data_IF_142156205501
#
_entry.id   IF_142156205501
#
_cell.length_a   1.000
_cell.length_b   1.000
_cell.length_c   1.000
_cell.angle_alpha   90.00
_cell.angle_beta   90.00
_cell.angle_gamma   90.00
#
_symmetry.space_group_name_H-M   'P 1'
#
loop_
_entity.id
_entity.type
_entity.pdbx_description
1 polymer ?
#
# COMPACT_ATOMS: atom_id res chain seq x y z
N UNK A 1 -1.13 1.78 35.70
CA UNK A 1 -0.87 0.13 35.26
C UNK A 1 -2.07 -0.79 33.91
N UNK A 2 -1.78 -0.10 32.87
CA UNK A 2 -2.76 -0.46 32.12
C UNK A 2 -2.50 -1.09 30.38
N UNK A 3 -2.84 -2.75 30.74
CA UNK A 3 -2.12 -3.22 29.86
C UNK A 3 -2.31 -3.39 28.39
N UNK A 4 -1.26 -3.07 27.98
CA UNK A 4 -0.94 -3.36 26.00
C UNK A 4 -1.25 -4.46 25.87
N UNK A 5 -2.31 -5.03 25.37
CA UNK A 5 -3.11 -6.05 25.14
C UNK A 5 -2.48 -5.87 23.44
N UNK A 6 -1.19 -6.36 23.36
CA UNK A 6 -0.49 -6.71 22.04
C UNK A 6 -1.20 -7.97 21.50
N UNK A 7 -2.06 -7.85 19.82
CA UNK A 7 -2.38 -8.71 19.19
C UNK A 7 -1.65 -9.71 18.87
N UNK A 8 -1.98 -11.19 19.01
CA UNK A 8 -1.03 -12.19 18.79
C UNK A 8 -1.21 -12.07 17.47
N UNK A 9 -0.46 -11.83 16.35
CA UNK A 9 -0.68 -11.97 14.86
C UNK A 9 0.06 -13.72 14.65
N UNK A 10 -1.32 -14.00 14.82
CA UNK A 10 -0.32 -15.41 14.33
C UNK A 10 -1.16 -15.55 12.92
N UNK A 11 -0.41 -14.92 11.76
CA UNK A 11 -0.88 -14.55 10.31
C UNK A 11 -0.90 -15.91 9.96
N UNK A 12 -1.49 -16.85 9.80
CA UNK A 12 -1.82 -17.95 8.92
C UNK A 12 -3.02 -17.57 8.01
N UNK A 13 -1.98 -17.72 6.90
CA UNK A 13 -2.87 -17.04 5.48
C UNK A 13 -3.82 -18.24 5.15
N UNK A 14 -5.06 -18.77 5.43
CA UNK A 14 -5.42 -19.34 5.63
C UNK A 14 -6.57 -19.14 4.32
N UNK A 15 -6.22 -20.12 3.50
CA UNK A 15 -6.93 -19.62 1.56
C UNK A 15 -8.34 -20.28 1.70
N UNK A 16 -9.69 -20.00 1.92
CA UNK A 16 -10.73 -20.28 1.97
C UNK A 16 -11.20 -20.41 0.53
N UNK A 17 -11.47 -21.67 -0.05
CA UNK A 17 -10.91 -21.75 -1.73
C UNK A 17 -12.66 -21.80 -1.92
N UNK A 18 -13.39 -20.97 -1.08
CA UNK A 18 -15.40 -21.16 -1.91
C UNK A 18 -16.06 -19.76 -0.75
N UNK A 19 -15.77 -18.99 -1.64
CA UNK A 19 -16.26 -17.77 -1.20
C UNK A 19 -17.99 -17.62 -1.27
N UNK A 20 -18.53 -17.73 -0.63
CA UNK A 20 -20.46 -18.15 -0.75
C UNK A 20 -20.73 -16.37 -2.01
N UNK A 21 -21.09 -16.48 -2.91
CA UNK A 21 -21.39 -15.72 -3.96
C UNK A 21 -22.32 -14.16 -3.38
N UNK A 22 -21.80 -13.27 -3.50
CA UNK A 22 -22.11 -11.96 -3.03
C UNK A 22 -23.64 -11.60 -3.22
N UNK A 23 -24.78 -11.48 -2.46
CA UNK A 23 -26.14 -11.32 -2.71
C UNK A 23 -26.63 -9.88 -3.05
N UNK A 24 -25.26 -8.64 -2.71
CA UNK A 24 -25.56 -7.44 -3.41
C UNK A 24 -24.33 -6.67 -4.27
N UNK A 25 -24.57 -5.86 -4.95
CA UNK A 25 -23.57 -5.35 -6.27
C UNK A 25 -23.01 -4.21 -5.80
N UNK A 26 -21.41 -4.49 -5.59
CA UNK A 26 -20.87 -3.57 -5.59
C UNK A 26 -19.99 -2.77 -7.05
N UNK A 27 -20.31 -1.24 -6.88
CA UNK A 27 -19.86 -0.53 -8.20
C UNK A 27 -18.36 -0.19 -8.19
N UNK A 28 -17.23 -0.46 -8.33
CA UNK A 28 -15.68 0.06 -7.89
C UNK A 28 -15.56 0.51 -9.27
N UNK A 29 -14.66 1.71 -9.16
CA UNK A 29 -13.36 1.86 -10.41
C UNK A 29 -12.27 1.22 -11.07
N UNK A 30 -12.10 1.16 -11.43
CA UNK A 30 -11.42 -0.28 -12.47
C UNK A 30 -9.76 0.97 -12.18
N UNK A 31 -8.72 0.30 -11.73
CA UNK A 31 -7.33 0.87 -11.25
C UNK A 31 -6.26 0.90 -12.44
N UNK A 32 -7.61 0.10 -13.74
CA UNK A 32 -6.23 0.44 -14.83
C UNK A 32 -7.33 1.22 -15.88
N UNK A 33 -8.22 1.14 -16.26
CA UNK A 33 -8.85 1.84 -17.23
C UNK A 33 -9.62 3.17 -16.76
N UNK A 34 -9.27 2.94 -15.29
CA UNK A 34 -11.05 3.94 -14.61
C UNK A 34 -12.69 3.92 -14.71
N UNK A 35 -13.10 3.10 -15.78
CA UNK A 35 -14.12 2.71 -16.22
C UNK A 35 -14.99 2.46 -14.80
N UNK A 36 -15.87 2.03 -14.70
CA UNK A 36 -16.73 1.73 -12.96
C UNK A 36 -17.53 0.38 -13.52
N UNK A 37 -17.07 -0.85 -12.69
CA UNK A 37 -17.91 -1.76 -13.05
C UNK A 37 -18.37 -2.35 -11.66
N UNK A 38 -19.02 -3.58 -12.21
CA UNK A 38 -19.38 -4.72 -11.04
C UNK A 38 -19.14 -5.73 -10.23
N UNK A 39 -18.58 -5.34 -9.20
CA UNK A 39 -17.41 -6.02 -8.84
C UNK A 39 -18.21 -7.52 -7.86
N UNK A 40 -17.85 -8.70 -8.76
CA UNK A 40 -18.22 -10.04 -8.24
C UNK A 40 -17.74 -10.53 -6.77
N UNK A 41 -16.23 -9.70 -6.26
CA UNK A 41 -15.99 -10.04 -5.29
C UNK A 41 -15.41 -9.06 -4.57
N UNK A 42 -15.09 -9.29 -3.01
CA UNK A 42 -14.87 -7.98 -2.36
C UNK A 42 -13.74 -7.72 -2.58
N UNK A 43 -12.28 -8.54 -3.15
CA UNK A 43 -11.66 -8.15 -3.69
C UNK A 43 -10.91 -7.58 -5.09
N UNK A 44 -11.64 -7.74 -5.98
CA UNK A 44 -12.20 -7.41 -7.20
C UNK A 44 -12.11 -5.85 -7.71
N UNK A 45 -10.50 -5.76 -7.95
CA UNK A 45 -10.09 -4.34 -8.35
C UNK A 45 -9.78 -3.69 -10.02
N UNK A 46 -10.29 -4.76 -10.51
CA UNK A 46 -10.52 -4.53 -12.40
C UNK A 46 -11.50 -5.43 -12.71
N UNK A 47 -12.03 -4.38 -13.83
CA UNK A 47 -13.38 -4.37 -14.85
C UNK A 47 -12.77 -6.01 -15.86
N UNK A 48 -11.97 -6.27 -16.04
CA UNK A 48 -12.00 -7.53 -16.88
C UNK A 48 -10.70 -8.19 -17.11
N UNK A 49 -10.24 -9.09 -17.30
CA UNK A 49 -8.98 -10.11 -17.68
C UNK A 49 -8.09 -9.49 -18.34
N UNK A 50 -8.41 -8.31 -19.30
CA UNK A 50 -7.37 -7.57 -19.99
C UNK A 50 -6.72 -6.77 -18.84
N UNK A 51 -7.29 -6.26 -18.29
CA UNK A 51 -6.83 -5.00 -17.24
C UNK A 51 -6.25 -5.97 -15.97
N UNK A 52 -6.82 -6.72 -15.68
CA UNK A 52 -5.37 -7.64 -14.51
C UNK A 52 -4.03 -8.06 -15.07
N UNK A 53 -4.50 -8.67 -16.23
CA UNK A 53 -2.77 -8.66 -16.73
C UNK A 53 -2.13 -7.28 -16.77
N UNK A 54 -2.38 -6.37 -17.70
CA UNK A 54 -1.94 -5.20 -17.69
C UNK A 54 -1.65 -4.79 -16.49
N UNK A 55 -2.33 -4.84 -15.31
CA UNK A 55 -1.49 -4.55 -13.93
C UNK A 55 -0.77 -5.56 -13.33
N UNK A 56 -0.86 -6.85 -13.42
CA UNK A 56 0.41 -7.55 -13.52
C UNK A 56 1.30 -7.03 -14.55
N UNK A 57 1.45 -7.34 -15.53
CA UNK A 57 2.72 -6.73 -16.11
C UNK A 57 3.68 -5.45 -15.55
N UNK A 58 2.62 -4.20 -14.92
CA UNK A 58 3.17 -2.98 -14.87
C UNK A 58 3.51 -3.69 -13.53
N UNK A 59 3.02 -4.42 -12.40
CA UNK A 59 4.19 -4.64 -11.42
C UNK A 59 5.44 -5.50 -11.46
N UNK A 60 5.08 -6.35 -12.54
CA UNK A 60 6.49 -7.20 -12.73
C UNK A 60 7.46 -6.13 -13.59
N UNK A 61 7.34 -5.24 -14.42
CA UNK A 61 8.49 -4.83 -14.76
C UNK A 61 8.78 -3.44 -13.87
N UNK A 62 7.94 -2.98 -12.49
CA UNK A 62 8.41 -2.50 -11.85
C UNK A 62 9.42 -2.69 -10.76
N UNK A 63 8.83 -3.98 -10.68
CA UNK A 63 9.85 -5.21 -9.66
C UNK A 63 11.25 -4.86 -10.35
N UNK A 64 11.55 -5.59 -11.91
CA UNK A 64 12.56 -5.98 -12.41
C UNK A 64 13.39 -4.46 -12.31
N UNK A 65 12.44 -3.03 -13.13
CA UNK A 65 13.22 -1.84 -12.56
C UNK A 65 14.00 -1.84 -11.31
N UNK A 66 12.78 -2.01 -10.09
CA UNK A 66 13.72 -1.85 -8.56
C UNK A 66 14.85 -2.83 -8.34
N UNK A 67 14.68 -3.89 -9.31
CA UNK A 67 15.92 -4.83 -8.99
C UNK A 67 17.34 -4.45 -9.51
N UNK A 68 17.19 -3.87 -11.00
CA UNK A 68 18.04 -3.41 -11.63
C UNK A 68 18.86 -2.27 -10.98
N UNK A 69 18.22 -1.33 -10.33
CA UNK A 69 18.74 -0.33 -9.55
C UNK A 69 19.14 -0.75 -8.20
N UNK A 70 18.62 -2.01 -7.80
CA UNK A 70 19.34 -2.37 -6.25
C UNK A 70 20.38 -2.75 -6.69
N UNK A 71 20.70 -3.47 -7.69
CA UNK A 71 22.27 -4.13 -8.05
C UNK A 71 22.70 -2.49 -8.52
N UNK A 72 22.29 -1.99 -8.92
CA UNK A 72 23.53 -1.23 -9.71
C UNK A 72 23.89 -0.10 -7.84
N UNK A 73 23.00 -0.47 -6.79
CA UNK A 73 23.37 0.89 -5.83
C UNK A 73 24.59 -0.36 -5.28
N UNK A 74 24.51 -1.55 -5.32
CA UNK A 74 25.51 -2.93 -4.12
C UNK A 74 26.50 -2.48 -5.29
N UNK A 75 27.07 -2.06 -6.29
CA UNK A 75 28.16 -1.98 -7.23
C UNK A 75 29.60 -0.32 -6.66
N UNK A 76 28.04 0.71 -5.95
CA UNK A 76 28.78 1.70 -6.05
C UNK A 76 29.64 1.56 -4.90
N UNK A 77 31.20 2.42 -4.97
CA UNK A 77 32.07 1.99 -3.55
C UNK A 77 31.64 3.14 -2.99
N UNK A 78 31.73 3.26 -1.87
CA UNK A 78 31.69 4.02 -0.38
C UNK A 78 32.69 5.15 -0.20
N UNK A 79 33.74 4.86 -0.93
CA UNK A 79 35.00 5.71 -0.99
C UNK A 79 34.67 7.44 -1.70
N UNK A 80 33.47 7.01 -2.50
CA UNK A 80 33.33 8.25 -3.71
C UNK A 80 32.10 9.07 -3.25
N UNK A 81 33.20 10.48 -2.96
CA UNK A 81 32.21 11.21 -2.76
C UNK A 81 31.57 12.08 -4.00
N UNK A 82 31.62 12.03 -4.92
CA UNK A 82 30.75 12.57 -6.02
C UNK A 82 30.71 11.29 -6.91
N UNK A 83 28.83 11.30 -6.61
CA UNK A 83 28.11 10.03 -7.48
C UNK A 83 27.47 10.85 -9.10
N UNK A 84 27.93 9.86 -9.74
CA UNK A 84 26.59 10.48 -10.85
C UNK A 84 25.49 10.60 -10.89
N UNK A 85 24.34 11.25 -11.70
CA UNK A 85 23.17 11.16 -11.18
C UNK A 85 22.20 10.18 -11.03
N UNK A 86 22.69 9.20 -12.15
CA UNK A 86 22.36 7.88 -12.20
C UNK A 86 22.79 6.59 -10.95
N UNK A 87 23.82 7.01 -10.36
CA UNK A 87 23.81 6.41 -9.23
C UNK A 87 23.26 6.66 -8.13
N UNK A 88 22.96 8.41 -7.92
CA UNK A 88 22.06 8.86 -7.26
C UNK A 88 21.04 8.32 -6.90
N UNK A 89 20.13 8.10 -8.49
CA UNK A 89 19.03 7.86 -8.38
C UNK A 89 18.86 6.24 -7.93
N UNK A 90 19.85 5.32 -7.94
CA UNK A 90 19.71 4.11 -7.87
C UNK A 90 19.98 3.98 -5.88
N UNK A 91 20.88 4.59 -5.52
CA UNK A 91 21.06 5.17 -3.88
C UNK A 91 19.99 5.70 -3.13
N UNK A 92 18.98 6.83 -3.22
CA UNK A 92 18.52 7.45 -2.85
C UNK A 92 16.66 7.52 -3.38
N UNK A 93 16.77 6.82 -4.52
CA UNK A 93 15.45 6.67 -4.99
C UNK A 93 14.43 8.17 -5.80
N UNK A 94 15.52 8.86 -5.52
CA UNK A 94 14.78 10.20 -6.42
C UNK A 94 14.88 10.26 -8.12
N UNK A 95 14.24 11.16 -8.72
CA UNK A 95 13.97 11.07 -9.60
C UNK A 95 14.57 11.66 -10.87
N UNK A 96 15.48 11.26 -11.62
CA UNK A 96 16.29 12.10 -12.68
C UNK A 96 15.92 13.69 -12.56
N UNK A 97 14.79 13.75 -13.01
CA UNK A 97 14.57 15.17 -13.20
C UNK A 97 13.84 15.85 -12.19
N UNK A 98 14.01 15.61 -11.13
CA UNK A 98 14.13 16.66 -9.26
C UNK A 98 15.62 16.76 -9.18
N UNK A 99 16.22 15.24 -9.49
CA UNK A 99 18.06 16.12 -9.02
C UNK A 99 17.99 16.89 -9.74
N UNK A 100 17.85 16.90 -11.63
CA UNK A 100 18.14 18.21 -12.17
C UNK A 100 18.11 19.47 -11.59
N UNK A 101 16.37 19.76 -11.64
CA UNK A 101 15.92 20.68 -10.84
C UNK A 101 16.74 21.35 -9.56
N UNK A 102 16.85 20.17 -9.06
CA UNK A 102 17.29 20.73 -8.16
C UNK A 102 19.05 21.22 -8.32
N UNK A 103 19.60 20.88 -8.75
CA UNK A 103 20.90 21.52 -9.34
C UNK A 103 20.95 22.75 -9.86
N UNK A 104 19.85 22.86 -10.63
CA UNK A 104 19.76 23.85 -11.60
C UNK A 104 19.13 25.05 -10.67
N UNK A 105 18.85 24.83 -9.23
CA UNK A 105 17.90 25.39 -8.37
C UNK A 105 19.53 25.68 -7.65
N UNK A 106 20.38 25.11 -7.49
CA UNK A 106 21.67 25.68 -6.47
C UNK A 106 21.18 25.11 -5.26
N UNK A 107 20.37 24.12 -5.02
CA UNK A 107 20.33 23.64 -3.69
C UNK A 107 21.42 22.90 -3.32
N UNK A 108 21.27 21.93 -4.47
CA UNK A 108 22.58 20.31 -4.72
C UNK A 108 23.96 20.85 -4.85
N UNK A 109 24.18 20.72 -4.25
CA UNK A 109 25.49 20.96 -4.91
C UNK A 109 26.43 20.22 -5.77
N UNK A 110 26.67 20.23 -7.23
CA UNK A 110 27.03 19.47 -8.02
C UNK A 110 28.14 19.74 -9.15
N UNK A 111 29.08 19.64 -9.64
CA UNK A 111 30.35 19.45 -10.99
C UNK A 111 30.00 18.99 -12.11
N UNK A 112 30.08 19.53 -13.30
CA UNK A 112 29.75 19.30 -14.47
C UNK A 112 31.10 19.16 -14.90
N UNK A 113 31.61 17.89 -14.86
CA UNK A 113 33.01 17.59 -15.54
C UNK A 113 32.99 17.63 -17.01
N UNK A 114 32.19 17.62 -17.58
CA UNK A 114 32.21 17.67 -19.24
C UNK A 114 30.36 17.35 -20.00
N UNK A 115 30.68 17.01 -21.09
CA UNK A 115 29.36 16.54 -21.52
C UNK A 115 28.06 16.03 -20.86
N UNK A 116 27.10 16.04 -20.47
CA UNK A 116 26.32 15.04 -19.69
C UNK A 116 26.81 14.10 -18.62
N UNK A 117 28.11 15.01 -17.61
CA UNK A 117 28.79 14.74 -16.67
C UNK A 117 28.70 15.38 -15.10
N UNK A 118 27.27 15.20 -14.95
CA UNK A 118 27.08 15.44 -14.07
C UNK A 118 27.56 14.91 -12.94
N UNK A 119 28.35 15.54 -11.86
CA UNK A 119 28.81 14.74 -10.40
C UNK A 119 28.30 15.75 -8.95
N UNK A 120 27.42 15.09 -8.28
CA UNK A 120 26.85 15.39 -6.91
C UNK A 120 27.84 14.82 -5.46
N UNK A 121 27.31 15.94 -4.80
CA UNK A 121 28.28 15.38 -4.06
C UNK A 121 27.38 14.85 -3.05
N UNK A 122 27.70 13.59 -2.50
CA UNK A 122 27.05 12.44 -1.73
C UNK A 122 26.38 13.08 -0.90
N UNK A 123 27.67 13.70 0.21
CA UNK A 123 26.53 13.95 1.41
C UNK A 123 25.86 14.79 1.70
N UNK A 124 25.62 15.78 0.59
CA UNK A 124 24.27 16.88 -0.26
C UNK A 124 23.11 15.92 0.13
N UNK A 125 23.42 14.92 -0.52
CA UNK A 125 22.05 13.78 -0.97
C UNK A 125 21.53 12.88 0.62
N UNK A 126 22.59 12.92 1.46
CA UNK A 126 22.54 11.85 2.49
C UNK A 126 21.92 12.90 3.20
N UNK A 127 22.20 14.29 3.70
CA UNK A 127 21.35 15.18 4.62
C UNK A 127 20.30 15.63 4.00
N UNK A 128 19.71 15.45 2.60
CA UNK A 128 18.05 15.48 2.14
C UNK A 128 16.94 14.38 1.97
N UNK A 129 17.78 13.24 1.73
CA UNK A 129 17.18 12.23 1.08
C UNK A 129 17.37 11.03 2.26
N UNK A 130 16.47 10.32 2.67
CA UNK A 130 16.48 9.13 2.77
C UNK A 130 17.29 7.89 1.65
N UNK A 131 17.82 6.83 2.23
CA UNK A 131 18.18 6.34 1.53
C UNK A 131 16.57 5.44 0.74
N UNK A 132 17.51 4.91 -0.60
CA UNK A 132 15.62 4.17 -1.20
C UNK A 132 15.41 2.99 -0.15
N UNK A 133 16.27 2.12 0.43
CA UNK A 133 15.58 0.99 0.78
C UNK A 133 14.92 1.54 2.11
N UNK A 134 15.49 2.48 2.80
CA UNK A 134 14.90 3.19 4.01
C UNK A 134 13.09 4.13 3.56
N UNK A 135 13.43 4.63 2.30
CA UNK A 135 12.09 5.58 1.82
C UNK A 135 11.12 4.46 1.46
N UNK A 136 11.74 2.67 0.71
CA UNK A 136 10.81 1.83 0.43
C UNK A 136 10.42 1.61 1.95
N UNK A 137 10.99 1.31 2.84
CA UNK A 137 10.67 1.06 3.93
C UNK A 137 9.33 1.69 4.94
N UNK A 138 9.72 3.35 4.77
CA UNK A 138 8.54 3.67 5.24
C UNK A 138 7.24 4.07 4.42
N UNK A 139 7.41 3.52 3.28
CA UNK A 139 6.08 3.81 2.71
C UNK A 139 4.97 2.12 3.02
N UNK A 140 6.16 1.29 3.57
CA UNK A 140 5.30 -0.17 3.96
C UNK A 140 5.06 -0.41 5.44
N UNK A 141 5.37 0.92 5.73
CA UNK A 141 4.96 0.33 7.33
C UNK A 141 3.32 0.60 7.13
N UNK A 142 2.38 -0.35 7.97
CA UNK A 142 1.29 -0.42 8.15
C UNK A 142 1.18 1.33 9.24
N UNK A 143 0.32 2.10 8.64
CA UNK A 143 -0.21 3.33 10.03
C UNK A 143 -0.81 2.43 10.64
N UNK A 144 -0.60 2.45 11.83
CA UNK A 144 -1.04 1.51 13.08
C UNK A 144 -2.44 2.54 13.46
N UNK A 145 -3.52 1.23 13.13
CA UNK A 145 -5.10 1.42 12.99
C UNK A 145 -5.21 1.69 14.12
N UNK A 146 -5.74 2.38 14.67
CA UNK A 146 -6.15 2.83 16.16
C UNK A 146 -7.41 2.68 16.28
N UNK A 147 -8.38 1.73 16.38
CA UNK A 147 -10.29 1.59 16.50
C UNK A 147 -10.38 2.28 17.32
N UNK A 148 -11.23 2.90 17.60
CA UNK A 148 -12.26 3.12 18.47
C UNK A 148 -13.25 1.69 18.81
N UNK A 149 -13.49 1.52 19.78
CA UNK A 149 -14.50 0.22 20.23
C UNK A 149 -15.66 0.88 20.96
N UNK A 150 -16.06 2.21 21.08
CA UNK A 150 -17.09 2.66 21.50
C UNK A 150 -17.98 2.08 20.98
N UNK A 151 -19.34 2.13 21.35
CA UNK A 151 -20.46 1.54 20.91
C UNK A 151 -21.12 2.12 19.04
N UNK A 152 -20.55 3.70 18.98
CA UNK A 152 -21.03 4.73 18.68
C UNK A 152 -20.47 4.53 17.23
N UNK A 153 -18.94 4.09 17.12
CA UNK A 153 -18.02 3.57 16.53
C UNK A 153 -18.38 2.38 15.77
N UNK A 154 -18.91 1.27 16.13
CA UNK A 154 -18.82 0.37 15.68
C UNK A 154 -20.72 -0.19 15.14
N UNK A 155 -20.73 -1.17 14.37
CA UNK A 155 -21.95 -1.90 14.26
C UNK A 155 -21.90 -3.16 14.65
N UNK A 156 -23.29 -3.59 15.19
CA UNK A 156 -23.45 -4.80 15.66
C UNK A 156 -23.80 -5.54 14.04
N UNK A 157 -23.79 -7.04 13.93
CA UNK A 157 -23.51 -8.02 13.30
C UNK A 157 -25.15 -8.12 12.47
N UNK A 158 -26.13 -7.81 13.29
CA UNK A 158 -27.30 -7.83 13.18
C UNK A 158 -27.72 -6.46 12.13
N UNK A 159 -27.10 -5.34 12.35
CA UNK A 159 -27.36 -3.96 12.15
C UNK A 159 -26.63 -4.13 10.11
N UNK A 160 -25.06 -4.63 10.28
CA UNK A 160 -24.53 -4.77 8.84
C UNK A 160 -25.59 -5.12 8.07
N UNK A 161 -26.08 -6.46 8.96
CA UNK A 161 -27.20 -7.61 7.54
C UNK A 161 -27.96 -6.55 7.51
N UNK A 162 -28.75 -6.34 8.15
CA UNK A 162 -29.37 -4.87 7.55
C UNK A 162 -29.14 -4.23 6.60
N UNK A 163 -28.15 -3.10 6.83
CA UNK A 163 -27.59 -2.67 6.02
C UNK A 163 -27.34 -2.66 4.53
N UNK A 164 -26.54 -3.82 4.40
CA UNK A 164 -25.60 -4.19 3.30
C UNK A 164 -26.59 -5.39 2.76
N UNK A 165 -27.93 -5.98 3.54
CA UNK A 165 -28.84 -7.14 2.60
C UNK A 165 -27.76 -8.44 2.63
N UNK A 166 -26.79 -9.01 4.04
CA UNK A 166 -26.25 -9.63 3.83
C UNK A 166 -26.47 -10.81 4.73
N UNK A 167 -26.10 -12.17 4.71
CA UNK A 167 -26.35 -13.11 5.46
C UNK A 167 -25.31 -12.77 6.42
N UNK A 168 -25.74 -13.38 7.98
CA UNK A 168 -24.83 -13.69 9.28
C UNK A 168 -23.49 -14.41 9.07
N UNK A 169 -23.82 -15.51 8.39
CA UNK A 169 -22.11 -16.40 7.92
C UNK A 169 -21.29 -16.01 6.96
N UNK A 170 -22.13 -15.09 6.06
CA UNK A 170 -21.00 -14.31 4.79
C UNK A 170 -20.29 -12.89 5.93
N UNK A 171 -20.87 -12.54 6.88
CA UNK A 171 -20.22 -11.28 7.43
C UNK A 171 -19.37 -11.99 8.23
N UNK A 172 -19.57 -13.03 8.97
CA UNK A 172 -18.58 -13.45 9.90
C UNK A 172 -17.37 -14.10 8.43
N UNK A 173 -17.47 -14.73 7.47
CA UNK A 173 -16.18 -14.96 6.75
C UNK A 173 -15.71 -13.75 6.28
N UNK A 174 -16.25 -12.64 6.08
CA UNK A 174 -15.25 -11.50 5.97
C UNK A 174 -14.65 -10.93 6.74
N UNK A 175 -15.25 -10.85 8.24
CA UNK A 175 -14.72 -10.48 9.01
C UNK A 175 -12.77 -11.35 9.81
N UNK A 176 -13.18 -12.76 9.37
CA UNK A 176 -12.41 -13.66 9.52
C UNK A 176 -11.13 -13.45 8.40
N UNK A 177 -11.74 -13.70 7.23
CA UNK A 177 -10.47 -13.08 5.84
C UNK A 177 -9.82 -12.00 5.98
N UNK A 178 -10.19 -10.95 6.41
CA UNK A 178 -9.60 -9.20 6.37
C UNK A 178 -9.43 -8.89 7.95
N UNK A 179 -9.26 -9.77 8.66
CA UNK A 179 -8.75 -9.81 10.26
C UNK A 179 -9.54 -8.52 11.00
N UNK A 180 -10.45 -8.43 10.73
CA UNK A 180 -11.38 -7.26 11.21
C UNK A 180 -11.44 -7.59 12.52
N UNK A 181 -11.23 -6.09 13.58
CA UNK A 181 -11.58 -6.37 15.18
C UNK A 181 -12.97 -6.78 15.51
N UNK A 182 -13.20 -7.69 16.12
CA UNK A 182 -14.64 -7.57 17.06
C UNK A 182 -14.34 -7.95 18.16
N UNK A 183 -15.07 -6.95 19.19
CA UNK A 183 -15.70 -7.50 20.52
C UNK A 183 -17.23 -7.76 20.55
N UNK A 184 -17.15 -9.01 21.97
CA UNK A 184 -18.42 -9.10 22.19
C UNK A 184 -18.63 -8.44 23.30
N UNK A 185 -19.91 -7.71 23.85
CA UNK A 185 -20.28 -7.03 24.42
C UNK A 185 -21.84 -7.93 25.22
N UNK A 186 -21.68 -8.03 26.14
CA UNK A 186 -23.02 -8.98 26.65
C UNK A 186 -23.51 -10.06 25.29
N UNK A 187 -24.68 -9.57 24.78
CA UNK A 187 -25.37 -10.14 24.03
C UNK A 187 -24.98 -10.08 22.74
N UNK A 188 -24.33 -9.09 22.13
CA UNK A 188 -24.02 -8.52 20.95
C UNK A 188 -22.30 -8.51 20.45
N UNK A 189 -22.09 -8.67 19.37
CA UNK A 189 -20.57 -8.56 18.89
C UNK A 189 -20.64 -7.68 18.05
N UNK A 190 -19.65 -6.16 18.18
CA UNK A 190 -19.25 -4.65 17.68
C UNK A 190 -18.23 -5.36 16.88
N UNK A 191 -18.32 -4.28 15.58
CA UNK A 191 -17.13 -4.44 14.47
C UNK A 191 -17.23 -2.93 14.00
N UNK A 192 -15.70 -2.21 14.00
CA UNK A 192 -15.79 -0.92 13.84
C UNK A 192 -16.56 -0.79 12.49
N UNK A 193 -16.75 0.69 12.18
CA UNK A 193 -17.84 1.21 11.27
C UNK A 193 -16.77 1.26 9.45
N UNK A 194 -15.35 2.22 10.52
CA UNK A 194 -14.70 2.28 9.16
C UNK A 194 -14.39 0.92 8.55
N UNK A 195 -14.52 -0.21 8.75
CA UNK A 195 -13.50 -1.36 7.94
C UNK A 195 -14.47 -1.76 7.38
N UNK A 196 -16.30 -2.53 8.04
CA UNK A 196 -17.06 -2.53 7.18
C UNK A 196 -17.59 -2.01 6.27
N UNK A 197 -17.68 -0.09 5.96
CA UNK A 197 -18.05 0.95 5.35
C UNK A 197 -16.83 0.48 4.37
N UNK A 198 -15.63 0.28 4.64
CA UNK A 198 -14.50 0.14 3.24
C UNK A 198 -14.07 -0.94 2.73
N UNK A 199 -15.19 -1.73 3.15
CA UNK A 199 -15.06 -2.96 2.26
C UNK A 199 -16.13 -3.22 1.59
N UNK A 200 -17.56 -2.66 2.13
CA UNK A 200 -18.63 -3.05 1.37
C UNK A 200 -19.04 -1.35 0.40
N UNK A 201 -17.80 -0.42 0.41
CA UNK A 201 -17.59 0.93 -0.36
C UNK A 201 -18.05 0.41 -1.76
N UNK A 202 -19.39 1.42 -2.30
CA UNK A 202 -19.24 1.48 -3.68
C UNK A 202 -18.49 3.31 -4.24
N UNK A 203 -17.61 3.04 -5.11
CA UNK A 203 -17.05 4.12 -5.76
C UNK A 203 -17.83 5.15 -6.71
N UNK A 204 -18.82 4.80 -6.72
CA UNK A 204 -20.16 5.54 -7.39
C UNK A 204 -20.29 7.61 -7.12
#
# INVERSE_FOLDING_TARGET
MWDLFLPIHTNAYLKVENMPAIGFEIKRKCKVCGEVFLAKTLDSQYCSPKCSKVAWKRKKDAKEKNEKLDRLAQHIPDIREYVSVKEAVAMFGVERTTLYRLIKNGTVPAINVGKRLTRIKRSALETMFLTRKESLAEREKPVPRRYSMEPEDCYTIGEICNLYHINDSSVWAHIRKYSIPSRQIGNYVYVPKEEIDNLYKSEV
#
